data_IF_640628031178
#
_entry.id   IF_640628031178
#
_cell.length_a   1.000
_cell.length_b   1.000
_cell.length_c   1.000
_cell.angle_alpha   90.00
_cell.angle_beta   90.00
_cell.angle_gamma   90.00
#
_symmetry.space_group_name_H-M   'P 1'
#
loop_
_entity.id
_entity.type
_entity.pdbx_description
1 polymer ?
#
# COMPACT_ATOMS: atom_id res chain seq x y z
N UNK A 1 22.45 15.79 0.10
CA UNK A 1 20.91 14.99 -0.07
C UNK A 1 19.60 15.44 -0.97
N UNK A 2 19.70 15.07 -1.43
CA UNK A 2 18.72 15.06 -2.95
C UNK A 2 17.24 15.45 -2.51
N UNK A 3 16.34 16.12 -3.38
CA UNK A 3 14.79 16.44 -3.07
C UNK A 3 13.91 15.17 -2.72
N UNK A 4 14.09 14.31 -3.30
CA UNK A 4 13.39 12.75 -3.33
C UNK A 4 14.07 12.64 -1.97
N UNK A 5 14.80 12.32 -1.57
CA UNK A 5 16.23 11.53 -0.22
C UNK A 5 14.83 12.77 0.78
N UNK A 6 14.99 14.22 0.90
CA UNK A 6 14.28 14.69 1.42
C UNK A 6 13.00 14.55 1.89
N UNK A 7 11.94 14.60 0.71
CA UNK A 7 10.81 14.32 0.69
C UNK A 7 10.36 12.75 1.57
N UNK A 8 11.43 11.78 0.89
CA UNK A 8 11.40 9.96 1.69
C UNK A 8 11.13 10.47 3.25
N UNK A 9 12.21 11.17 3.97
CA UNK A 9 12.41 11.14 5.39
C UNK A 9 11.74 11.62 5.84
N UNK A 10 11.02 13.42 5.41
CA UNK A 10 9.42 14.06 5.97
C UNK A 10 8.45 13.27 6.21
N UNK A 11 8.04 12.12 5.20
CA UNK A 11 7.12 11.79 5.16
C UNK A 11 7.42 10.43 6.20
N UNK A 12 8.37 10.05 6.15
CA UNK A 12 8.78 8.91 6.86
C UNK A 12 8.21 9.29 8.48
N UNK A 13 8.86 10.25 8.72
CA UNK A 13 9.19 10.64 9.85
C UNK A 13 7.54 11.70 10.44
N UNK A 14 6.50 11.73 9.56
CA UNK A 14 5.45 12.24 10.01
C UNK A 14 4.30 11.02 10.21
N UNK A 15 4.92 10.27 9.00
CA UNK A 15 3.74 9.04 9.48
C UNK A 15 4.26 8.06 10.68
N UNK A 16 6.03 7.85 11.22
CA UNK A 16 5.94 7.70 12.49
C UNK A 16 5.36 8.55 13.68
N UNK A 17 5.16 9.56 13.44
CA UNK A 17 4.51 10.24 14.22
C UNK A 17 3.29 10.83 14.86
N UNK A 18 2.53 10.21 13.65
CA UNK A 18 1.06 9.50 13.61
C UNK A 18 1.28 8.44 13.77
N UNK A 19 2.04 7.51 14.26
CA UNK A 19 1.52 6.06 14.94
C UNK A 19 1.85 5.01 13.90
N UNK A 20 2.34 5.37 12.68
CA UNK A 20 2.55 4.14 11.61
C UNK A 20 4.10 3.74 12.12
N UNK A 21 4.15 2.49 11.73
CA UNK A 21 4.95 1.69 12.37
C UNK A 21 5.85 1.38 11.43
N UNK A 22 6.85 2.11 10.68
CA UNK A 22 7.77 2.04 9.67
C UNK A 22 9.12 1.90 10.03
N UNK A 23 9.60 0.62 10.14
CA UNK A 23 11.11 0.48 10.37
C UNK A 23 11.94 1.21 9.66
N UNK A 24 11.99 2.03 8.63
CA UNK A 24 13.20 2.13 7.61
C UNK A 24 12.26 2.52 6.26
N UNK A 25 13.32 3.30 5.06
CA UNK A 25 12.77 4.00 4.01
C UNK A 25 13.48 3.48 2.50
N UNK A 26 13.70 1.77 2.89
CA UNK A 26 14.01 1.87 1.64
C UNK A 26 12.85 0.49 1.11
N UNK A 27 12.46 -0.09 -0.01
CA UNK A 27 11.44 -0.91 -0.10
C UNK A 27 11.38 -2.22 0.75
N UNK A 28 10.10 -2.45 1.43
CA UNK A 28 10.44 -3.93 1.80
C UNK A 28 9.12 -4.10 1.83
N UNK A 29 8.80 -5.22 1.40
CA UNK A 29 7.83 -6.59 1.37
C UNK A 29 8.12 -7.87 2.18
N UNK A 30 7.06 -8.01 3.10
CA UNK A 30 6.69 -8.63 4.50
C UNK A 30 5.64 -9.58 4.36
N UNK A 31 5.53 -11.16 4.33
CA UNK A 31 4.31 -11.84 4.57
C UNK A 31 3.65 -11.68 5.85
N UNK A 32 2.80 -11.77 6.17
CA UNK A 32 1.74 -12.02 7.64
C UNK A 32 2.54 -13.79 7.88
N UNK A 33 2.37 -13.77 9.22
CA UNK A 33 2.60 -14.75 9.95
C UNK A 33 1.40 -15.58 9.79
N UNK A 34 0.64 -15.12 9.38
CA UNK A 34 -1.26 -16.17 9.52
C UNK A 34 -1.43 -16.17 8.63
N UNK A 35 -2.79 -16.29 7.96
CA UNK A 35 -3.67 -16.84 7.13
C UNK A 35 -3.37 -16.35 5.81
N UNK A 36 -2.19 -15.63 5.26
CA UNK A 36 -1.88 -15.41 4.15
C UNK A 36 -1.82 -16.63 2.93
N UNK A 37 -2.50 -16.23 1.70
CA UNK A 37 -2.49 -17.42 0.93
C UNK A 37 -1.37 -17.11 -0.23
N UNK A 38 -0.71 -17.80 -1.13
CA UNK A 38 -0.44 -17.95 -1.97
C UNK A 38 -0.60 -16.40 -2.52
N UNK A 39 -1.55 -16.59 -3.12
CA UNK A 39 -2.29 -15.33 -4.14
C UNK A 39 -2.24 -14.11 -3.41
N UNK A 40 -2.22 -13.90 -2.15
CA UNK A 40 -2.23 -12.22 -1.19
C UNK A 40 -0.58 -11.91 -1.54
N UNK A 41 0.44 -13.44 -1.08
CA UNK A 41 2.20 -13.03 -1.41
C UNK A 41 2.20 -12.72 -2.82
N UNK A 42 1.74 -13.10 -3.93
CA UNK A 42 1.97 -12.86 -4.79
C UNK A 42 1.40 -11.24 -5.64
N UNK A 43 -0.21 -10.93 -5.32
CA UNK A 43 -0.58 -9.87 -5.07
C UNK A 43 0.22 -8.37 -4.26
N UNK A 44 0.47 -8.79 -3.03
CA UNK A 44 1.26 -7.83 -2.04
C UNK A 44 2.94 -7.39 -2.81
N UNK A 45 3.55 -8.75 -3.51
CA UNK A 45 4.48 -7.98 -4.33
C UNK A 45 4.03 -7.73 -5.53
N UNK A 46 3.24 -7.96 -6.24
CA UNK A 46 2.97 -7.38 -7.45
C UNK A 46 2.38 -5.66 -7.45
N UNK A 47 1.53 -5.32 -6.34
CA UNK A 47 0.74 -4.30 -5.69
C UNK A 47 1.97 -3.07 -5.29
N UNK A 48 2.91 -3.93 -4.74
CA UNK A 48 4.44 -3.22 -4.38
C UNK A 48 5.17 -2.59 -5.22
N UNK A 49 5.74 -3.88 -7.02
CA UNK A 49 5.81 -3.28 -7.70
C UNK A 49 5.25 -2.17 -8.57
N UNK A 50 4.04 -2.27 -8.76
CA UNK A 50 3.38 -0.93 -9.27
C UNK A 50 3.40 0.41 -8.43
N UNK A 51 3.73 0.46 -7.15
CA UNK A 51 3.84 1.48 -6.23
C UNK A 51 5.60 2.00 -6.64
N UNK A 52 6.17 1.13 -6.60
CA UNK A 52 7.95 1.25 -6.95
C UNK A 52 8.03 1.94 -8.00
N UNK A 53 7.66 1.72 -9.21
CA UNK A 53 7.07 1.67 -10.49
C UNK A 53 7.34 2.96 -11.08
N UNK A 54 6.12 3.81 -10.26
CA UNK A 54 5.47 4.95 -10.26
C UNK A 54 6.30 6.03 -9.20
N UNK A 55 7.35 5.54 -8.66
CA UNK A 55 8.00 6.09 -8.18
C UNK A 55 8.01 6.21 -6.69
N UNK A 56 6.91 5.59 -5.84
CA UNK A 56 6.66 5.28 -4.40
C UNK A 56 7.70 4.94 -3.55
N UNK A 57 8.65 4.53 -2.35
CA UNK A 57 8.80 3.81 -1.40
C UNK A 57 7.51 3.09 -0.85
N UNK A 58 7.92 1.82 -0.81
CA UNK A 58 6.80 0.93 -0.04
C UNK A 58 6.95 0.55 1.22
N UNK A 59 6.27 -0.37 1.75
CA UNK A 59 6.39 -1.02 3.29
C UNK A 59 5.04 -1.84 3.39
N UNK A 60 5.31 -3.02 3.61
CA UNK A 60 3.96 -3.66 3.50
C UNK A 60 3.52 -4.49 4.81
N UNK A 61 2.62 -4.73 5.32
CA UNK A 61 2.35 -5.53 7.08
C UNK A 61 2.42 -4.01 8.08
N UNK A 62 1.65 -2.97 7.65
CA UNK A 62 2.31 -1.93 8.53
C UNK A 62 1.05 -1.55 9.29
N UNK A 63 1.85 -1.55 10.53
CA UNK A 63 1.37 -1.21 11.66
C UNK A 63 0.79 0.17 11.45
N UNK A 64 -0.85 0.23 12.18
CA UNK A 64 -1.57 1.90 11.89
C UNK A 64 -2.22 1.94 13.25
N UNK A 65 -2.63 3.68 13.63
CA UNK A 65 -3.20 3.13 15.12
C UNK A 65 -4.95 2.83 14.47
N UNK A 66 -5.12 2.44 13.19
CA UNK A 66 -6.16 2.30 13.14
C UNK A 66 -6.51 0.73 12.00
N UNK A 67 -5.31 -0.10 12.41
CA UNK A 67 -5.44 -1.20 11.77
C UNK A 67 -4.11 -1.57 11.38
N UNK A 68 -3.87 -3.43 10.81
CA UNK A 68 -2.55 -3.01 9.72
C UNK A 68 -2.92 -3.04 8.40
N UNK A 69 -2.01 -2.03 7.31
CA UNK A 69 -2.01 -1.89 6.13
C UNK A 69 -1.23 -3.25 5.39
N UNK A 70 -2.13 -3.70 4.17
CA UNK A 70 -1.19 -4.25 3.00
C UNK A 70 -0.11 -3.81 2.61
N UNK A 71 -0.18 -2.38 1.96
CA UNK A 71 1.18 -1.59 1.56
C UNK A 71 0.40 -0.37 1.83
N UNK A 72 1.69 0.42 2.47
CA UNK A 72 1.48 1.60 2.62
C UNK A 72 2.68 1.78 1.66
N UNK A 73 2.35 3.39 0.67
CA UNK A 73 3.62 3.54 -0.35
C UNK A 73 3.40 5.34 0.09
N UNK A 74 5.08 5.42 -0.01
CA UNK A 74 5.09 7.07 0.29
C UNK A 74 6.71 7.51 -0.01
N UNK A 75 6.89 8.31 -0.14
CA UNK A 75 8.25 9.15 -0.99
C UNK A 75 8.07 9.59 -1.83
N UNK A 76 6.73 9.64 -3.03
CA UNK A 76 6.90 10.21 -4.06
C UNK A 76 6.72 12.07 -3.51
N UNK A 77 7.73 12.51 -4.86
CA UNK A 77 7.50 13.58 -4.96
C UNK A 77 6.22 14.98 -4.78
N UNK A 78 5.70 15.65 -4.51
CA UNK A 78 4.14 16.45 -4.58
C UNK A 78 3.16 15.70 -4.62
N UNK A 79 3.35 14.16 -3.85
CA UNK A 79 1.99 13.57 -3.53
C UNK A 79 1.59 12.89 -2.10
N UNK A 80 1.07 12.43 -1.45
CA UNK A 80 0.89 12.01 -0.34
C UNK A 80 0.92 10.75 -0.13
N UNK A 81 1.09 10.26 0.90
CA UNK A 81 1.28 8.66 0.99
C UNK A 81 -0.16 8.00 0.52
N UNK A 82 -0.18 6.65 0.00
CA UNK A 82 -1.26 6.20 -0.33
C UNK A 82 -1.26 4.45 0.53
N UNK A 83 -2.55 4.05 0.54
CA UNK A 83 -2.45 2.57 1.18
C UNK A 83 -3.33 1.97 0.00
N UNK A 84 -2.68 0.67 -0.10
CA UNK A 84 -2.96 -0.27 -0.89
C UNK A 84 -3.40 -1.57 0.17
N UNK A 85 -4.82 -1.82 -0.20
CA UNK A 85 -5.38 -3.05 0.78
C UNK A 85 -5.46 -4.35 -0.24
N UNK A 86 -5.10 -5.40 0.14
CA UNK A 86 -5.88 -6.82 -0.61
C UNK A 86 -6.73 -7.64 0.06
N UNK A 87 -8.01 -7.75 -0.40
CA UNK A 87 -8.67 -8.11 0.44
C UNK A 87 -9.37 -9.24 -0.61
N UNK A 88 -9.77 -10.63 -0.05
CA UNK A 88 -10.94 -11.74 -0.49
C UNK A 88 -12.15 -11.47 0.20
N UNK A 89 -13.53 -12.13 -0.27
CA UNK A 89 -14.91 -11.57 0.02
C UNK A 89 -15.08 -10.01 0.12
N UNK A 90 -14.52 -9.56 -0.86
CA UNK A 90 -14.67 -7.67 -0.53
C UNK A 90 -16.33 -7.20 -0.73
N UNK A 91 -17.00 -6.98 0.50
CA UNK A 91 -18.38 -6.13 0.72
C UNK A 91 -18.53 -4.59 0.26
N UNK A 92 -19.48 -4.17 0.20
CA UNK A 92 -19.30 -2.78 0.52
C UNK A 92 -19.14 -2.14 1.74
N UNK A 93 -19.86 -3.22 2.68
CA UNK A 93 -19.37 -2.74 4.19
C UNK A 93 -17.92 -2.95 4.28
N UNK A 94 -16.77 -3.83 3.94
CA UNK A 94 -15.89 -4.20 4.44
C UNK A 94 -14.86 -3.25 3.78
N UNK A 95 -15.56 -2.65 2.22
CA UNK A 95 -14.87 -1.39 1.33
C UNK A 95 -14.56 0.11 2.24
N UNK A 96 -15.88 0.39 2.78
CA UNK A 96 -16.58 1.33 3.46
C UNK A 96 -15.95 1.79 4.62
N UNK A 97 -15.70 0.22 5.51
CA UNK A 97 -15.21 0.42 7.26
C UNK A 97 -13.25 0.64 6.85
N UNK A 98 -12.65 0.20 5.09
CA UNK A 98 -11.73 0.35 5.17
C UNK A 98 -10.98 1.85 4.37
N UNK A 99 -11.77 2.72 4.13
CA UNK A 99 -11.89 3.93 3.96
C UNK A 99 -11.85 4.68 5.05
N UNK A 100 -12.96 4.36 5.85
CA UNK A 100 -13.07 5.44 7.04
C UNK A 100 -11.62 5.02 8.06
N UNK A 101 -11.13 3.74 8.28
CA UNK A 101 -10.03 3.21 8.94
C UNK A 101 -9.00 4.13 8.41
N UNK A 102 -8.64 4.41 7.33
CA UNK A 102 -7.46 5.55 7.07
C UNK A 102 -7.70 6.87 6.42
N UNK A 103 -9.25 7.26 7.07
CA UNK A 103 -9.93 8.94 7.13
C UNK A 103 -8.53 9.74 8.09
N UNK A 104 -7.93 9.57 8.99
CA UNK A 104 -7.03 9.38 9.83
C UNK A 104 -5.74 10.08 9.43
N UNK A 105 -5.18 11.09 8.92
CA UNK A 105 -3.52 11.37 9.09
C UNK A 105 -3.25 12.06 8.03
N UNK A 106 -1.73 11.22 7.15
CA UNK A 106 -1.19 11.82 6.25
C UNK A 106 -1.75 11.04 4.83
N UNK A 107 -2.42 10.08 4.86
CA UNK A 107 -2.73 9.05 4.04
C UNK A 107 -3.90 10.13 3.22
N UNK A 108 -3.72 10.13 1.42
CA UNK A 108 -4.47 10.99 0.81
C UNK A 108 -5.94 9.77 0.34
N UNK A 109 -5.01 8.58 0.23
CA UNK A 109 -6.21 7.45 -0.68
C UNK A 109 -5.75 5.99 -0.30
N UNK A 110 -7.20 5.55 -0.37
CA UNK A 110 -6.75 3.72 -0.30
C UNK A 110 -7.63 3.21 -1.16
N UNK A 111 -6.88 2.40 -1.83
CA UNK A 111 -7.11 1.44 -2.69
C UNK A 111 -7.28 0.29 -2.37
N UNK A 112 -8.37 -0.71 -2.41
CA UNK A 112 -8.94 -1.75 -2.11
C UNK A 112 -9.05 -2.70 -3.62
N UNK A 113 -8.14 -3.56 -3.48
CA UNK A 113 -8.07 -4.55 -4.47
C UNK A 113 -9.39 -6.20 -4.59
N UNK A 114 -9.89 -6.15 -4.93
CA UNK A 114 -10.81 -7.34 -4.47
C UNK A 114 -9.66 -8.78 -5.31
N UNK A 115 -9.79 -9.28 -4.56
CA UNK A 115 -8.23 -10.78 -4.97
C UNK A 115 -9.85 -11.49 -5.17
N UNK A 116 -10.72 -12.09 -4.93
CA UNK A 116 -11.46 -12.98 -5.93
C UNK A 116 -11.80 -12.68 -7.11
N UNK A 117 -12.22 -11.64 -7.64
CA UNK A 117 -12.25 -11.12 -8.88
C UNK A 117 -11.10 -10.40 -9.56
N UNK A 118 -10.04 -10.42 -9.09
CA UNK A 118 -8.36 -10.13 -9.60
C UNK A 118 -7.86 -11.48 -10.28
N UNK A 119 -6.60 -10.82 -11.90
CA UNK A 119 -6.08 -11.73 -12.84
C UNK A 119 -5.04 -12.83 -11.16
N UNK A 120 -5.53 -14.21 -11.76
CA UNK A 120 -3.86 -15.39 -11.58
C UNK A 120 -2.56 -14.91 -11.66
N UNK A 121 -2.37 -14.02 -12.75
CA UNK A 121 -0.98 -14.37 -13.40
C UNK A 121 -0.09 -13.09 -13.50
N UNK A 122 0.62 -12.99 -12.70
CA UNK A 122 1.08 -11.46 -12.15
C UNK A 122 1.26 -10.48 -13.31
N UNK A 123 1.54 -10.57 -14.75
CA UNK A 123 1.62 -9.73 -15.61
C UNK A 123 0.31 -8.89 -15.72
N UNK A 124 -1.06 -10.29 -15.69
CA UNK A 124 -2.33 -9.59 -15.59
C UNK A 124 -2.81 -8.74 -14.31
N UNK A 125 -2.34 -9.53 -13.39
CA UNK A 125 -2.24 -8.99 -11.73
C UNK A 125 -1.97 -7.34 -11.89
N UNK A 126 -0.74 -7.27 -12.13
CA UNK A 126 0.03 -5.86 -12.24
C UNK A 126 -0.61 -4.85 -13.19
N UNK A 127 -1.50 -5.50 -14.51
CA UNK A 127 -2.23 -4.41 -15.23
C UNK A 127 -3.52 -4.09 -14.37
N UNK A 128 -3.64 -5.32 -13.81
CA UNK A 128 -5.40 -4.71 -13.30
C UNK A 128 -5.10 -3.76 -11.68
N UNK A 129 -4.02 -3.81 -11.02
CA UNK A 129 -3.68 -3.28 -9.80
C UNK A 129 -3.40 -1.91 -10.41
N UNK A 130 -2.39 -2.07 -11.37
CA UNK A 130 -2.48 -0.47 -11.82
C UNK A 130 -3.19 0.34 -12.43
N UNK A 131 -4.64 -0.34 -12.95
CA UNK A 131 -5.75 0.19 -13.87
C UNK A 131 -6.78 0.77 -12.58
N UNK A 132 -6.85 -0.61 -11.72
CA UNK A 132 -7.93 0.14 -10.06
C UNK A 132 -7.30 1.06 -9.60
N UNK A 133 -5.92 1.00 -9.38
CA UNK A 133 -5.30 2.89 -8.34
C UNK A 133 -4.90 3.82 -9.35
N UNK A 134 -5.19 3.53 -10.41
CA UNK A 134 -4.92 4.75 -11.42
C UNK A 134 -3.30 5.17 -11.15
N UNK A 135 -2.76 4.34 -11.17
CA UNK A 135 -1.17 4.41 -10.58
C UNK A 135 -0.52 3.50 -12.43
N UNK A 136 -0.12 4.59 -13.33
CA UNK A 136 0.38 4.07 -14.43
C UNK A 136 1.44 4.29 -14.79
N UNK A 137 2.35 3.61 -15.32
CA UNK A 137 3.57 4.42 -15.94
C UNK A 137 3.88 4.89 -17.63
#
# INVERSE_FOLDING_TARGET
>A
MSKRTKTIYRQYQRLNHQGWEIDGVENCVKFNGGSETTAHRVAKTVAASVCIDVGYRVRSEVECPSGDADILAFGLEDRRPIVVELENDLSEDVAERKREQYNVGDVSEVWIIDLDNAPVMPDELYTHIAYETGLSV
#
